data_IF_870817095953
#
_entry.id   IF_870817095953
#
_cell.length_a   1.000
_cell.length_b   1.000
_cell.length_c   1.000
_cell.angle_alpha   90.00
_cell.angle_beta   90.00
_cell.angle_gamma   90.00
#
_symmetry.space_group_name_H-M   'P 1'
#
loop_
_entity.id
_entity.type
_entity.pdbx_description
1 polymer ?
#
# COMPACT_ATOMS: atom_id res chain seq x y z
N UNK A 1 -2.77 -24.81 -26.46
CA UNK A 1 -4.17 -24.47 -25.77
C UNK A 1 -3.11 -24.70 -24.35
N UNK A 2 -2.63 -25.46 -24.28
CA UNK A 2 -1.58 -25.37 -22.99
C UNK A 2 -0.99 -24.44 -22.72
N UNK A 3 0.01 -24.15 -24.05
CA UNK A 3 0.91 -22.59 -23.77
C UNK A 3 0.18 -21.55 -23.59
N UNK A 4 -1.03 -21.53 -23.94
CA UNK A 4 -1.82 -20.27 -23.33
C UNK A 4 -2.55 -20.24 -21.98
N UNK A 5 -2.40 -21.36 -21.26
CA UNK A 5 -2.72 -21.93 -20.15
C UNK A 5 -1.25 -21.45 -19.27
N UNK A 6 -0.23 -21.98 -19.66
CA UNK A 6 0.92 -21.70 -19.20
C UNK A 6 1.77 -20.09 -18.62
N UNK A 7 1.40 -19.50 -20.49
CA UNK A 7 1.69 -18.28 -20.50
C UNK A 7 1.25 -17.69 -19.36
N UNK A 8 -0.66 -17.53 -19.22
CA UNK A 8 -1.55 -16.97 -18.40
C UNK A 8 -0.80 -17.27 -16.88
N UNK A 9 -0.71 -19.03 -16.37
CA UNK A 9 0.06 -18.82 -15.27
C UNK A 9 0.98 -17.85 -14.78
N UNK A 10 1.97 -17.80 -15.41
CA UNK A 10 3.09 -16.84 -15.34
C UNK A 10 2.55 -15.32 -15.44
N UNK A 11 2.17 -15.16 -16.18
CA UNK A 11 1.77 -13.31 -15.74
C UNK A 11 0.83 -13.58 -14.23
N UNK A 12 -0.03 -14.43 -14.14
CA UNK A 12 -0.99 -14.26 -12.95
C UNK A 12 0.61 -14.60 -11.58
N UNK A 13 1.51 -15.13 -11.75
CA UNK A 13 1.98 -15.49 -10.67
C UNK A 13 2.91 -13.34 -10.38
N UNK A 14 3.16 -13.16 -12.02
CA UNK A 14 4.24 -11.82 -11.50
C UNK A 14 3.46 -10.79 -10.99
N UNK A 15 1.65 -10.71 -11.43
CA UNK A 15 0.51 -9.86 -10.87
C UNK A 15 0.96 -10.47 -9.15
N UNK A 16 0.76 -11.48 -8.77
CA UNK A 16 0.86 -11.51 -7.07
C UNK A 16 1.98 -10.91 -6.43
N UNK A 17 3.05 -11.19 -7.03
CA UNK A 17 4.22 -10.51 -6.54
C UNK A 17 4.11 -9.19 -6.98
N UNK A 18 3.69 -8.90 -7.95
CA UNK A 18 3.71 -7.18 -7.92
C UNK A 18 2.55 -6.89 -6.54
N UNK A 19 1.73 -7.14 -6.21
CA UNK A 19 0.55 -7.11 -5.24
C UNK A 19 1.23 -6.98 -4.18
N UNK A 20 2.00 -8.10 -3.68
CA UNK A 20 2.79 -8.05 -2.38
C UNK A 20 3.88 -6.83 -2.32
N UNK A 21 4.38 -6.85 -3.27
CA UNK A 21 5.64 -5.79 -3.48
C UNK A 21 4.59 -4.12 -2.96
N UNK A 22 3.57 -4.29 -3.75
CA UNK A 22 2.40 -2.40 -3.56
C UNK A 22 1.86 -2.47 -2.03
N UNK A 23 1.52 -4.22 -1.83
CA UNK A 23 0.95 -3.64 -0.05
C UNK A 23 2.46 -3.93 1.01
N UNK A 24 3.62 -4.08 0.57
CA UNK A 24 4.47 -3.98 1.43
C UNK A 24 4.90 -2.36 1.49
N UNK A 25 4.97 -1.60 0.25
CA UNK A 25 5.13 -0.24 -0.18
C UNK A 25 4.15 0.59 0.64
N UNK A 26 2.78 -0.02 0.64
CA UNK A 26 1.45 0.74 1.17
C UNK A 26 1.64 0.81 2.79
N UNK A 27 2.21 -0.23 3.28
CA UNK A 27 2.09 -0.12 4.79
C UNK A 27 3.24 0.57 5.23
N UNK A 28 4.49 0.25 4.47
CA UNK A 28 5.93 1.30 4.65
C UNK A 28 5.02 2.89 4.64
N UNK A 29 4.49 3.50 4.09
CA UNK A 29 3.83 4.28 3.79
C UNK A 29 2.89 4.82 4.98
N UNK A 30 2.13 4.14 5.21
CA UNK A 30 1.22 4.30 6.37
C UNK A 30 2.18 4.76 7.59
N UNK A 31 3.12 3.50 7.68
CA UNK A 31 3.86 3.69 9.12
C UNK A 31 4.53 5.34 8.71
N UNK A 32 4.99 5.75 7.29
CA UNK A 32 5.86 6.96 7.59
C UNK A 32 4.50 8.01 7.72
N UNK A 33 3.60 7.70 7.42
CA UNK A 33 2.42 9.16 7.55
C UNK A 33 2.03 9.36 9.22
N UNK A 34 1.96 7.93 9.80
CA UNK A 34 1.65 7.93 11.38
C UNK A 34 3.11 8.99 12.20
N UNK A 35 4.41 8.46 11.71
CA UNK A 35 5.48 8.96 12.47
C UNK A 35 5.46 10.50 11.76
N UNK A 36 4.94 10.88 10.59
CA UNK A 36 5.09 12.41 10.53
C UNK A 36 4.01 13.01 11.23
N UNK A 37 3.27 12.38 11.40
CA UNK A 37 1.50 12.84 12.25
C UNK A 37 2.42 13.48 13.52
N UNK A 38 2.73 12.07 14.03
CA UNK A 38 3.57 12.02 15.73
C UNK A 38 4.29 13.03 15.68
N UNK A 39 5.09 13.49 14.64
CA UNK A 39 6.10 14.64 14.79
C UNK A 39 5.93 16.03 14.67
N UNK A 40 4.30 16.24 14.53
CA UNK A 40 3.68 17.37 14.99
C UNK A 40 3.32 18.01 12.82
N UNK A 41 3.28 16.96 12.09
CA UNK A 41 2.90 17.56 10.29
C UNK A 41 1.75 17.47 10.54
N UNK A 42 1.44 18.36 10.07
CA UNK A 42 -0.42 18.97 9.96
C UNK A 42 -0.94 18.06 8.70
N UNK A 43 -2.15 17.66 9.07
CA UNK A 43 -2.66 16.52 8.04
C UNK A 43 -2.79 17.05 6.36
N UNK A 44 -2.92 18.57 6.39
CA UNK A 44 -2.65 19.31 5.17
C UNK A 44 -1.44 19.25 4.72
N UNK A 45 -0.18 18.99 5.29
CA UNK A 45 1.07 18.81 4.66
C UNK A 45 1.02 17.66 4.24
N UNK A 46 0.72 16.32 5.28
CA UNK A 46 0.74 14.54 4.83
C UNK A 46 -0.12 14.69 3.56
N UNK A 47 -1.24 15.47 3.04
CA UNK A 47 -2.05 15.15 2.39
C UNK A 47 -1.40 15.96 1.02
N UNK A 48 -0.41 17.08 1.05
CA UNK A 48 0.39 17.67 -0.24
C UNK A 48 1.02 16.56 -0.60
N UNK A 49 1.52 15.80 0.47
CA UNK A 49 2.85 15.31 -0.07
C UNK A 49 2.38 13.89 -0.70
N UNK A 50 1.47 13.20 0.02
CA UNK A 50 1.06 11.88 -0.38
C UNK A 50 -0.09 11.83 -1.67
N UNK A 51 -0.65 12.77 -2.12
CA UNK A 51 -1.77 13.03 -2.70
C UNK A 51 -3.06 12.04 -2.45
N UNK A 52 -3.21 11.95 -1.44
CA UNK A 52 -4.60 10.97 -0.94
C UNK A 52 -5.23 11.83 -0.64
N UNK A 53 -6.44 11.20 -0.65
CA UNK A 53 -7.81 12.37 -0.63
C UNK A 53 -7.95 11.79 0.88
N UNK A 54 -8.67 12.58 1.72
CA UNK A 54 -8.94 12.50 2.87
C UNK A 54 -8.97 11.40 3.53
N UNK A 55 -10.16 10.65 2.91
CA UNK A 55 -10.94 9.22 2.84
C UNK A 55 -9.34 8.33 3.26
N UNK A 56 -8.43 8.79 1.98
CA UNK A 56 -7.41 7.68 1.90
C UNK A 56 -6.08 7.71 2.99
N UNK A 57 -6.22 9.27 3.24
CA UNK A 57 -5.43 9.18 4.71
C UNK A 57 -5.92 8.85 5.83
N UNK A 58 -7.31 9.12 6.22
CA UNK A 58 -7.74 8.70 6.83
C UNK A 58 -7.67 6.74 7.51
N UNK A 59 -8.28 5.99 6.22
CA UNK A 59 -7.76 4.85 6.26
C UNK A 59 -6.40 4.49 6.22
N UNK A 60 -4.52 4.84 5.62
CA UNK A 60 -3.45 5.02 6.15
C UNK A 60 -3.26 4.99 7.43
N UNK A 61 -3.81 6.14 7.93
CA UNK A 61 -3.76 6.10 9.76
C UNK A 61 -4.36 4.89 10.39
N UNK A 62 -5.54 4.77 10.15
CA UNK A 62 -6.47 3.32 11.03
C UNK A 62 -6.14 1.88 9.97
N UNK A 63 -5.29 1.75 9.21
CA UNK A 63 -5.18 0.31 8.90
C UNK A 63 -3.80 -0.50 9.43
N UNK A 64 -4.41 -0.98 10.17
CA UNK A 64 -4.29 -2.12 11.34
C UNK A 64 -3.34 -2.63 10.61
N UNK A 65 -2.12 -2.82 10.94
CA UNK A 65 -0.88 -3.90 10.30
C UNK A 65 -1.91 -5.28 10.19
N UNK A 66 -1.90 -5.93 8.86
CA UNK A 66 -2.46 -7.64 9.41
C UNK A 66 -1.58 -8.11 9.79
N UNK A 67 -2.40 -8.21 10.75
CA UNK A 67 -1.04 -9.38 11.97
C UNK A 67 -1.00 -10.55 10.41
N UNK A 68 0.14 -10.99 10.48
CA UNK A 68 0.66 -12.46 9.87
C UNK A 68 0.18 -13.47 10.60
N UNK A 69 -0.67 -13.95 10.46
CA UNK A 69 -0.85 -15.42 10.76
C UNK A 69 -0.11 -16.51 9.88
#
# INVERSE_FOLDING_TARGET
MTECLEELAKVVGELLSITEQRDSLMRHRDELIRAALDSGATWVQVQSVTGLSPRGLSLAINRQPKNSD
#
